data_IF_286430156245
#
_entry.id   IF_286430156245
#
_cell.length_a   1.000
_cell.length_b   1.000
_cell.length_c   1.000
_cell.angle_alpha   90.00
_cell.angle_beta   90.00
_cell.angle_gamma   90.00
#
_symmetry.space_group_name_H-M   'P 1'
#
loop_
_entity.id
_entity.type
_entity.pdbx_description
1 polymer ?
#
# COMPACT_ATOMS: atom_id res chain seq x y z
N UNK A 1 -78.93 10.76 20.73
CA UNK A 1 -79.41 10.61 19.70
C UNK A 1 -78.05 11.08 19.36
N UNK A 2 -77.65 9.96 18.38
CA UNK A 2 -76.66 9.93 16.67
C UNK A 2 -75.21 10.48 16.59
N UNK A 3 -74.45 9.83 16.29
CA UNK A 3 -74.67 8.47 15.29
C UNK A 3 -72.84 8.35 15.05
N UNK A 4 -72.68 7.08 15.06
CA UNK A 4 -71.72 6.02 14.21
C UNK A 4 -71.16 6.29 13.16
N UNK A 5 -69.83 6.76 12.70
CA UNK A 5 -69.80 6.82 11.19
C UNK A 5 -68.14 5.91 11.35
N UNK A 6 -68.62 4.52 11.43
CA UNK A 6 -66.94 3.62 11.54
C UNK A 6 -66.51 4.26 9.78
N UNK A 7 -65.42 4.20 9.39
CA UNK A 7 -64.55 4.32 8.32
C UNK A 7 -63.55 3.23 8.50
N UNK A 8 -63.45 2.05 7.88
CA UNK A 8 -63.22 0.87 7.71
C UNK A 8 -61.13 1.75 7.00
N UNK A 9 -60.65 1.01 8.21
CA UNK A 9 -59.08 1.19 7.65
C UNK A 9 -59.10 0.19 6.49
N UNK A 10 -58.65 0.59 5.39
CA UNK A 10 -58.01 -0.46 4.40
C UNK A 10 -56.76 -1.04 4.70
N UNK A 11 -56.78 -1.96 4.88
CA UNK A 11 -55.13 -3.06 4.42
C UNK A 11 -54.53 -2.74 3.50
N UNK A 12 -53.75 -2.05 4.00
CA UNK A 12 -52.78 -1.61 2.57
C UNK A 12 -51.36 -2.82 2.92
N UNK A 13 -51.59 -3.93 2.13
CA UNK A 13 -50.16 -4.87 2.41
C UNK A 13 -48.45 -3.93 2.22
N UNK A 14 -48.01 -4.04 3.39
CA UNK A 14 -46.49 -3.79 3.80
C UNK A 14 -45.98 -4.66 2.81
N UNK A 15 -45.37 -4.18 1.66
CA UNK A 15 -44.40 -5.00 0.60
C UNK A 15 -42.88 -4.85 1.50
N UNK A 16 -42.71 -5.97 2.14
CA UNK A 16 -41.70 -6.34 2.88
C UNK A 16 -40.58 -5.84 2.23
N UNK A 17 -39.43 -5.02 2.51
CA UNK A 17 -38.52 -4.71 1.69
C UNK A 17 -37.79 -5.10 1.95
N UNK A 18 -37.18 -6.51 0.73
CA UNK A 18 -36.00 -7.13 0.79
C UNK A 18 -34.73 -6.42 1.49
N UNK A 19 -34.18 -6.77 2.39
CA UNK A 19 -32.72 -5.96 2.44
C UNK A 19 -31.86 -6.85 2.04
N UNK A 20 -31.05 -5.68 0.95
CA UNK A 20 -30.09 -6.19 -0.05
C UNK A 20 -28.99 -6.61 0.71
N UNK A 21 -29.11 -8.04 0.75
CA UNK A 21 -27.25 -8.75 1.23
C UNK A 21 -26.14 -7.22 1.20
N UNK A 22 -25.60 -6.40 1.42
CA UNK A 22 -24.69 -6.00 1.66
C UNK A 22 -23.74 -7.32 1.41
N UNK A 23 -22.94 -7.43 0.35
CA UNK A 23 -22.14 -7.97 0.46
C UNK A 23 -21.02 -7.40 0.74
N UNK A 24 -20.24 -8.12 1.95
CA UNK A 24 -18.82 -7.38 2.80
C UNK A 24 -18.45 -7.41 1.73
N UNK A 25 -17.54 -6.66 0.88
CA UNK A 25 -16.25 -7.06 0.14
C UNK A 25 -14.65 -7.22 1.50
N UNK A 26 -14.29 -8.13 0.84
CA UNK A 26 -13.23 -8.57 2.08
C UNK A 26 -12.10 -7.32 2.16
N UNK A 27 -11.95 -6.65 3.49
CA UNK A 27 -11.74 -5.52 4.02
C UNK A 27 -10.12 -4.73 3.32
N UNK A 28 -9.70 -5.52 3.05
CA UNK A 28 -8.11 -5.28 2.51
C UNK A 28 -7.75 -6.72 1.36
N UNK A 29 -7.49 -5.93 0.30
CA UNK A 29 -6.86 -6.52 -1.04
C UNK A 29 -4.87 -6.13 -0.54
N UNK A 30 -4.59 -7.31 -1.08
CA UNK A 30 -3.20 -7.36 -1.26
C UNK A 30 -2.18 -8.13 -2.27
N UNK A 31 -1.11 -7.59 -2.47
CA UNK A 31 -0.25 -7.92 -3.38
C UNK A 31 1.52 -8.29 -3.03
N UNK A 32 1.86 -9.76 -3.22
CA UNK A 32 3.17 -10.48 -3.05
C UNK A 32 3.85 -9.60 -3.71
N UNK A 33 5.47 -9.15 -2.92
CA UNK A 33 6.23 -8.60 -2.65
C UNK A 33 7.22 -9.07 -4.49
N UNK A 34 6.66 -10.29 -4.83
CA UNK A 34 6.95 -10.86 -5.66
C UNK A 34 7.07 -10.71 -7.01
N UNK A 35 5.24 -10.26 -6.84
CA UNK A 35 4.74 -9.74 -8.26
C UNK A 35 4.92 -8.20 -8.63
N UNK A 36 5.52 -7.36 -7.15
CA UNK A 36 6.33 -6.03 -7.63
C UNK A 36 7.87 -6.12 -8.04
N UNK A 37 8.29 -7.15 -7.38
CA UNK A 37 9.71 -7.29 -8.12
C UNK A 37 9.35 -7.38 -9.72
N UNK A 38 8.79 -8.64 -10.05
CA UNK A 38 8.71 -9.23 -11.46
C UNK A 38 8.29 -7.87 -12.35
N UNK A 39 7.17 -7.08 -12.08
CA UNK A 39 6.31 -6.02 -12.80
C UNK A 39 7.35 -5.05 -12.93
N UNK A 40 8.38 -4.46 -12.08
CA UNK A 40 9.06 -3.67 -12.00
C UNK A 40 10.39 -3.80 -12.45
N UNK A 41 11.16 -5.29 -12.58
CA UNK A 41 12.03 -5.71 -12.88
C UNK A 41 13.06 -5.31 -12.01
N UNK A 42 12.63 -5.52 -10.65
CA UNK A 42 13.31 -5.28 -9.51
C UNK A 42 15.00 -6.03 -9.44
N UNK A 43 16.10 -5.40 -8.98
CA UNK A 43 17.02 -6.20 -8.66
C UNK A 43 17.01 -6.76 -7.03
N UNK A 44 17.11 -7.83 -6.21
CA UNK A 44 17.72 -7.77 -5.10
C UNK A 44 18.42 -7.65 -4.69
N UNK A 45 18.52 -6.67 -3.68
CA UNK A 45 19.84 -6.63 -2.55
C UNK A 45 20.15 -7.32 -1.59
N UNK A 46 18.91 -7.81 -0.90
CA UNK A 46 18.92 -8.36 0.59
C UNK A 46 17.46 -8.63 0.89
N UNK A 47 16.88 -10.28 0.86
CA UNK A 47 16.10 -11.06 1.19
C UNK A 47 15.81 -11.35 1.93
N UNK A 48 15.19 -11.10 3.13
CA UNK A 48 15.05 -11.92 4.57
C UNK A 48 14.23 -13.49 4.89
N UNK A 49 13.39 -13.51 3.52
CA UNK A 49 12.03 -14.28 3.34
C UNK A 49 11.84 -14.74 2.06
N UNK A 50 10.99 -15.69 1.39
CA UNK A 50 10.63 -15.24 0.59
C UNK A 50 9.68 -14.27 -0.07
N UNK A 51 10.00 -13.76 -1.06
CA UNK A 51 9.09 -12.32 -1.31
C UNK A 51 7.67 -12.42 -1.73
N UNK A 52 7.30 -13.93 -1.77
CA UNK A 52 5.93 -14.61 -1.89
C UNK A 52 4.96 -14.59 -0.84
N UNK A 53 5.89 -14.16 0.08
CA UNK A 53 5.22 -14.44 1.74
C UNK A 53 4.92 -12.91 1.85
N UNK A 54 5.59 -12.09 1.44
CA UNK A 54 5.78 -10.96 1.99
C UNK A 54 4.59 -9.65 1.53
N UNK A 55 3.37 -9.26 2.02
CA UNK A 55 2.08 -8.75 1.42
C UNK A 55 1.97 -7.35 1.50
N UNK A 56 1.98 -6.57 0.73
CA UNK A 56 1.96 -4.94 0.25
C UNK A 56 0.22 -4.61 0.33
N UNK A 57 -0.39 -3.85 1.18
CA UNK A 57 -1.67 -3.29 1.40
C UNK A 57 -1.82 -1.95 0.95
N UNK A 58 -0.71 -1.33 1.13
CA UNK A 58 -1.13 0.12 0.81
C UNK A 58 -0.35 0.44 -0.79
N UNK A 59 -1.36 0.97 -1.51
CA UNK A 59 -0.91 1.60 -2.61
C UNK A 59 -0.30 2.98 -3.44
N UNK A 60 -0.12 3.30 -1.38
CA UNK A 60 0.68 4.58 -1.78
C UNK A 60 2.46 3.92 -1.33
N UNK A 61 3.07 5.08 -1.38
CA UNK A 61 5.01 4.59 -1.77
C UNK A 61 5.01 5.97 -0.27
N UNK A 62 6.24 5.44 0.15
CA UNK A 62 7.17 6.50 1.13
C UNK A 62 8.23 6.99 0.94
N UNK A 63 8.72 8.55 1.12
CA UNK A 63 9.71 9.09 0.13
C UNK A 63 10.02 9.39 1.53
N UNK A 64 11.20 9.33 2.73
CA UNK A 64 11.26 9.42 4.02
C UNK A 64 12.07 11.30 4.21
N UNK A 65 11.46 11.70 3.34
CA UNK A 65 12.55 13.22 3.87
C UNK A 65 12.34 13.57 5.21
N UNK A 66 10.80 13.80 5.53
CA UNK A 66 11.00 14.78 6.61
C UNK A 66 10.90 13.59 8.09
N UNK A 67 11.13 12.10 7.82
CA UNK A 67 11.17 10.97 8.49
C UNK A 67 12.86 10.97 8.89
N UNK A 68 13.95 11.28 7.61
CA UNK A 68 15.05 11.45 7.96
C UNK A 68 15.55 12.87 9.18
N UNK A 69 14.58 13.29 8.93
CA UNK A 69 14.98 14.81 10.21
C UNK A 69 14.47 14.31 11.56
N UNK A 70 13.89 13.11 11.48
CA UNK A 70 13.05 12.46 13.04
C UNK A 70 11.95 12.96 13.20
N UNK A 71 11.12 13.50 12.28
CA UNK A 71 9.33 13.96 12.10
C UNK A 71 9.02 12.90 11.66
N UNK A 72 7.99 12.12 12.46
CA UNK A 72 7.30 10.33 12.15
C UNK A 72 6.03 10.74 12.53
N UNK A 73 4.94 11.99 12.41
CA UNK A 73 3.97 12.11 12.89
C UNK A 73 3.11 11.12 11.50
N UNK A 74 3.41 11.66 10.70
CA UNK A 74 2.93 11.21 9.18
C UNK A 74 3.29 9.95 8.85
N UNK A 75 3.75 9.48 9.50
CA UNK A 75 4.88 7.99 8.87
C UNK A 75 3.89 7.03 8.74
N UNK A 76 3.70 6.33 7.84
CA UNK A 76 2.98 5.06 7.45
C UNK A 76 3.88 4.08 7.06
N UNK A 77 4.00 3.08 8.20
CA UNK A 77 5.07 2.02 8.01
C UNK A 77 3.92 0.35 6.97
N UNK A 78 3.73 0.74 6.39
CA UNK A 78 2.79 -0.13 6.06
C UNK A 78 3.00 0.18 3.67
N UNK A 79 3.79 1.24 3.90
CA UNK A 79 3.92 1.72 2.06
C UNK A 79 5.64 1.29 2.20
N UNK A 80 5.53 0.77 1.32
CA UNK A 80 6.78 0.58 0.74
C UNK A 80 7.55 2.19 0.57
N UNK A 81 8.76 1.95 1.14
CA UNK A 81 9.77 3.11 1.34
C UNK A 81 10.63 3.16 0.10
N UNK A 82 11.07 4.46 -0.86
CA UNK A 82 11.51 4.47 -2.14
C UNK A 82 12.33 5.53 -1.54
N UNK A 83 14.41 5.02 -1.47
CA UNK A 83 15.28 6.15 -1.57
C UNK A 83 15.67 6.64 -3.36
N UNK A 84 15.74 7.87 -2.95
CA UNK A 84 16.62 8.36 -4.33
C UNK A 84 17.61 9.28 -4.11
N UNK A 85 17.95 10.22 -4.97
CA UNK A 85 19.10 11.29 -4.95
C UNK A 85 19.06 12.01 -3.85
N UNK A 86 17.87 12.49 -3.54
CA UNK A 86 17.90 13.72 -2.22
C UNK A 86 17.96 13.08 -1.09
N UNK A 87 17.50 12.00 -1.02
CA UNK A 87 17.09 11.13 0.36
C UNK A 87 18.85 10.44 0.67
N UNK A 88 19.42 10.05 -0.47
CA UNK A 88 20.86 9.65 -0.24
C UNK A 88 21.70 10.32 -0.13
N UNK A 89 21.60 11.41 -0.75
CA UNK A 89 22.57 12.78 -0.63
C UNK A 89 22.46 13.19 0.89
N UNK A 90 20.90 13.24 1.31
CA UNK A 90 21.04 14.02 2.72
C UNK A 90 21.54 13.42 3.92
N UNK A 91 21.25 11.54 3.82
CA UNK A 91 22.15 10.67 4.48
C UNK A 91 23.41 10.88 4.62
N UNK A 92 23.86 10.92 3.65
CA UNK A 92 25.16 11.38 3.51
C UNK A 92 26.27 12.38 3.97
N UNK A 93 25.35 13.47 4.20
CA UNK A 93 25.12 14.79 5.09
C UNK A 93 26.02 14.34 6.80
N UNK A 94 25.03 13.54 7.13
CA UNK A 94 24.70 13.41 8.71
C UNK A 94 25.74 12.56 9.01
N UNK A 95 26.36 12.71 10.60
CA UNK A 95 27.02 11.68 10.89
C UNK A 95 26.76 10.32 10.85
N UNK A 96 27.80 9.42 10.92
CA UNK A 96 27.06 8.09 11.62
C UNK A 96 26.31 7.63 12.30
N UNK A 97 25.99 8.45 14.08
CA UNK A 97 25.88 8.14 15.00
C UNK A 97 24.33 8.41 14.60
N UNK A 98 24.34 9.72 13.88
CA UNK A 98 22.70 10.41 13.42
C UNK A 98 21.62 9.64 12.26
N UNK A 99 22.69 8.78 11.31
CA UNK A 99 21.80 7.85 10.48
C UNK A 99 21.61 6.42 10.89
N UNK A 100 22.56 6.51 12.00
CA UNK A 100 21.84 4.82 12.96
C UNK A 100 20.51 5.34 13.19
N UNK A 101 20.58 6.37 13.61
CA UNK A 101 19.79 6.76 15.03
C UNK A 101 18.73 6.66 14.21
N UNK A 102 18.14 7.65 13.02
CA UNK A 102 16.94 8.27 12.36
C UNK A 102 16.25 6.63 11.60
N UNK A 103 17.69 5.84 11.19
CA UNK A 103 17.24 4.70 10.18
C UNK A 103 16.85 3.55 11.31
N UNK A 104 17.12 3.71 12.47
CA UNK A 104 16.74 2.50 13.18
C UNK A 104 15.34 3.10 13.87
N UNK A 105 14.65 4.22 14.12
CA UNK A 105 13.35 4.57 14.74
C UNK A 105 12.47 4.32 13.26
N UNK A 106 13.34 4.53 12.12
CA UNK A 106 12.52 4.23 10.87
C UNK A 106 11.88 2.49 10.81
N UNK A 107 12.89 2.10 10.75
CA UNK A 107 13.00 0.44 10.21
C UNK A 107 12.34 -0.55 11.53
N UNK A 108 12.41 0.40 12.48
CA UNK A 108 11.85 -0.20 14.00
C UNK A 108 10.54 -0.88 13.30
N UNK A 109 9.89 0.15 12.50
CA UNK A 109 8.20 -0.27 12.45
C UNK A 109 7.92 -0.84 11.27
N UNK A 110 9.12 -1.51 10.76
CA UNK A 110 9.23 -2.85 9.65
C UNK A 110 8.58 -2.44 8.43
N UNK A 111 8.95 -1.73 7.62
CA UNK A 111 8.22 -1.60 6.49
C UNK A 111 8.14 -2.48 5.05
N UNK A 112 7.40 -2.81 4.48
CA UNK A 112 7.15 -3.82 3.67
C UNK A 112 8.33 -4.23 2.65
N UNK A 113 9.11 -3.06 2.37
CA UNK A 113 10.40 -3.56 1.37
C UNK A 113 10.91 -1.64 1.54
N UNK A 114 12.11 -1.70 1.11
CA UNK A 114 12.79 -0.75 0.73
C UNK A 114 13.49 -0.60 -0.76
N UNK A 115 13.11 0.34 -1.71
CA UNK A 115 13.64 0.65 -3.15
C UNK A 115 14.93 1.54 -3.07
N UNK A 116 15.72 0.95 -4.06
CA UNK A 116 16.48 2.80 -3.88
C UNK A 116 16.50 2.62 -5.74
N UNK A 117 16.07 4.04 -5.82
CA UNK A 117 15.82 3.79 -7.44
C UNK A 117 17.61 4.40 -7.77
N UNK A 118 17.85 4.14 -9.33
CA UNK A 118 19.07 4.65 -9.92
C UNK A 118 20.34 3.51 -9.62
N UNK A 119 19.94 2.84 -9.41
CA UNK A 119 21.43 1.78 -8.66
C UNK A 119 22.37 2.73 -7.73
N UNK A 120 21.54 3.55 -6.76
CA UNK A 120 22.31 4.52 -6.21
C UNK A 120 23.40 3.53 -4.54
N UNK A 121 24.60 3.79 -4.61
CA UNK A 121 24.84 3.30 -3.29
C UNK A 121 24.31 3.59 -2.23
N UNK A 122 23.84 3.09 -1.32
CA UNK A 122 23.42 3.48 0.12
C UNK A 122 24.42 3.47 1.33
N UNK A 123 24.23 4.00 2.05
CA UNK A 123 25.26 4.51 3.09
C UNK A 123 25.24 3.07 3.58
N UNK A 124 26.49 2.27 4.12
CA UNK A 124 26.51 1.45 4.89
C UNK A 124 25.38 0.81 6.44
N UNK A 125 25.03 1.58 6.89
CA UNK A 125 23.97 1.83 8.06
C UNK A 125 22.63 1.47 7.21
N UNK A 126 22.47 1.62 6.52
CA UNK A 126 20.80 1.52 5.52
C UNK A 126 20.62 0.10 5.55
N UNK A 127 21.39 -0.63 5.05
CA UNK A 127 21.89 -1.73 4.82
C UNK A 127 22.18 -2.86 5.92
N UNK A 128 22.86 -2.36 7.07
CA UNK A 128 22.74 -2.76 8.47
C UNK A 128 21.04 -2.96 9.16
N UNK A 129 20.89 -1.71 8.32
CA UNK A 129 19.31 -1.74 9.42
C UNK A 129 17.80 -2.34 8.98
N UNK A 130 18.78 -2.75 7.53
CA UNK A 130 17.51 -3.81 6.51
C UNK A 130 17.70 -5.40 7.24
N UNK A 131 18.44 -5.29 7.41
CA UNK A 131 19.29 -6.83 8.38
C UNK A 131 18.59 -7.23 9.19
N UNK A 132 18.91 -5.85 10.29
CA UNK A 132 18.38 -5.90 11.97
C UNK A 132 17.12 -6.02 12.02
N UNK A 133 16.08 -5.40 11.23
CA UNK A 133 15.01 -5.42 11.24
C UNK A 133 14.13 -6.24 10.27
N UNK A 134 14.85 -7.28 9.49
CA UNK A 134 14.34 -8.00 8.03
C UNK A 134 13.92 -7.65 7.17
N UNK A 135 13.80 -6.11 6.92
CA UNK A 135 13.07 -5.77 6.05
C UNK A 135 14.03 -5.96 4.25
N UNK A 136 13.03 -6.35 3.45
CA UNK A 136 13.58 -6.58 2.15
C UNK A 136 14.01 -5.19 1.78
N UNK A 137 15.62 -5.28 0.91
CA UNK A 137 16.24 -4.37 0.02
C UNK A 137 15.86 -4.17 -1.50
N UNK A 138 15.46 -3.63 -2.08
CA UNK A 138 15.66 -3.56 -3.74
C UNK A 138 16.07 -2.60 -4.82
N UNK A 139 16.92 -2.74 -5.81
CA UNK A 139 16.92 -2.00 -6.63
C UNK A 139 16.58 -2.29 -7.79
N UNK A 140 16.71 -0.75 -8.21
CA UNK A 140 16.71 -0.50 -10.17
C UNK A 140 17.26 0.79 -11.07
N UNK A 141 17.62 0.69 -12.36
CA UNK A 141 18.47 1.61 -12.59
C UNK A 141 17.61 3.08 -12.66
N UNK A 142 16.30 2.43 -12.66
CA UNK A 142 14.99 3.49 -13.13
C UNK A 142 14.93 4.93 -11.76
N UNK A 143 14.92 6.19 -12.58
CA UNK A 143 14.57 7.43 -12.11
C UNK A 143 13.47 7.10 -11.33
N UNK A 144 13.71 8.13 -9.87
CA UNK A 144 12.80 8.06 -8.69
C UNK A 144 11.34 8.39 -8.66
N UNK A 145 11.28 9.15 -10.57
CA UNK A 145 9.14 10.04 -10.71
C UNK A 145 9.24 8.87 -11.26
N UNK A 146 10.24 7.64 -11.99
CA UNK A 146 9.65 6.92 -13.07
C UNK A 146 8.80 5.33 -12.50
N UNK A 147 10.04 5.19 -11.18
CA UNK A 147 9.78 4.32 -10.69
C UNK A 147 8.30 4.58 -9.54
N UNK A 148 8.35 5.60 -8.78
CA UNK A 148 6.90 5.94 -8.15
C UNK A 148 5.62 6.07 -9.18
N UNK A 149 5.62 6.40 -10.30
CA UNK A 149 4.61 6.40 -11.04
C UNK A 149 4.07 5.12 -11.06
N UNK A 150 4.71 4.24 -11.98
CA UNK A 150 4.99 2.55 -12.10
C UNK A 150 4.33 2.08 -11.00
N UNK A 151 4.96 1.95 -9.66
CA UNK A 151 4.59 1.28 -9.25
C UNK A 151 3.33 1.64 -8.26
N UNK A 152 2.72 2.98 -7.87
CA UNK A 152 1.38 3.34 -7.77
C UNK A 152 0.32 3.05 -8.81
N UNK A 153 0.80 2.79 -10.13
CA UNK A 153 -0.23 2.45 -10.87
C UNK A 153 -0.52 0.98 -11.19
N UNK A 154 0.50 0.62 -10.93
CA UNK A 154 1.06 -1.20 -10.64
C UNK A 154 -0.58 -1.42 -9.14
N UNK A 155 0.23 -0.84 -8.04
CA UNK A 155 -0.76 -1.35 -6.72
C UNK A 155 -2.18 -0.28 -7.25
N UNK A 156 -2.37 0.36 -7.75
CA UNK A 156 -3.74 0.72 -8.01
C UNK A 156 -4.68 -0.30 -8.60
N UNK A 157 -4.19 -1.27 -9.61
CA UNK A 157 -4.64 -1.68 -10.41
C UNK A 157 -5.14 -3.30 -9.57
N UNK A 158 -3.38 -3.33 -9.05
CA UNK A 158 -3.72 -5.05 -7.90
C UNK A 158 -4.80 -5.10 -6.90
N UNK A 159 -4.51 -3.80 -6.45
CA UNK A 159 -5.16 -3.27 -4.90
C UNK A 159 -6.84 -2.60 -5.14
N UNK A 160 -7.00 -2.96 -6.23
CA UNK A 160 -8.55 -2.42 -6.71
C UNK A 160 -9.91 -3.37 -6.17
N UNK A 161 -10.94 -3.00 -5.73
CA UNK A 161 -11.91 -3.99 -5.69
C UNK A 161 -12.28 -4.64 -6.87
N UNK A 162 -12.51 -6.03 -7.21
CA UNK A 162 -12.53 -6.75 -7.94
C UNK A 162 -14.24 -7.40 -7.47
N UNK A 163 -15.18 -6.49 -8.65
CA UNK A 163 -16.39 -6.98 -8.66
C UNK A 163 -16.41 -7.84 -9.81
N UNK A 164 -17.14 -9.22 -9.41
CA UNK A 164 -17.83 -9.96 -10.81
C UNK A 164 -19.13 -9.73 -10.92
N UNK A 165 -19.39 -9.62 -12.30
CA UNK A 165 -20.94 -8.72 -13.14
C UNK A 165 -20.85 -10.24 -13.79
N UNK A 166 -21.91 -10.86 -13.79
CA UNK A 166 -22.58 -11.40 -14.77
C UNK A 166 -23.78 -10.83 -15.56
N UNK A 167 -23.48 -10.58 -17.01
CA UNK A 167 -24.30 -9.93 -17.91
C UNK A 167 -24.47 -10.80 -19.52
N UNK A 168 -25.94 -10.19 -19.51
CA UNK A 168 -26.44 -11.13 -21.16
C UNK A 168 -26.86 -9.94 -21.82
N UNK A 169 -26.17 -10.60 -23.03
CA UNK A 169 -26.27 -9.12 -24.18
C UNK A 169 -27.71 -9.84 -24.82
N UNK A 170 -28.77 -8.78 -25.07
CA UNK A 170 -29.73 -9.21 -25.68
C UNK A 170 -29.94 -8.41 -26.77
N UNK A 171 -29.91 -9.28 -27.73
CA UNK A 171 -30.18 -8.07 -29.01
C UNK A 171 -31.40 -8.68 -29.43
N UNK A 172 -31.85 -7.04 -29.59
CA UNK A 172 -33.54 -7.16 -29.80
C UNK A 172 -33.02 -6.24 -31.29
N UNK A 173 -34.08 -6.97 -32.10
CA UNK A 173 -34.30 -6.85 -33.52
C UNK A 173 -36.01 -5.87 -33.82
#
# INVERSE_FOLDING_TARGET
>A
MNAENGLAARNVPQVAARKSRCIELPTSYSVSLDKVIKELSLETVYMPTSPEKIFITSKDVNRPGLELTGFYDYYDPTRIMIFGNTETAYLHTQSVEERVRVLDAIFSKTPPAVIIARKLEPPPELLQMTRKYHVPMLTTPEPTSSLVGALVAFMNVELAPRITRHGVLVEVY
#
